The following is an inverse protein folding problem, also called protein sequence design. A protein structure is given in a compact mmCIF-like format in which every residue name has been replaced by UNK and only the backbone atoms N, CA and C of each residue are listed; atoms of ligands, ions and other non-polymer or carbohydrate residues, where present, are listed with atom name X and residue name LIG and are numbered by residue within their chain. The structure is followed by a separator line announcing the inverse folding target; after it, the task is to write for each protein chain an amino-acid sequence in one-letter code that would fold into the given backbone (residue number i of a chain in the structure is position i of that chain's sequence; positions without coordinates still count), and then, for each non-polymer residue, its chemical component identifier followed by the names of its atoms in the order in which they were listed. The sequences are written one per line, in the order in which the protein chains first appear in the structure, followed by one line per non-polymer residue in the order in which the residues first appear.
data_IF_621140750667
#
_entry.id   IF_621140750667
#
_cell.length_a   1.000
_cell.length_b   1.000
_cell.length_c   1.000
_cell.angle_alpha   90.00
_cell.angle_beta   90.00
_cell.angle_gamma   90.00
#
_symmetry.space_group_name_H-M   'P 1'
#
loop_
_entity.id
_entity.type
_entity.pdbx_description
1 polymer ?
#
# COMPACT_ATOMS: atom_id res chain seq x y z
N UNK A 1 -0.97 -10.85 -6.81
CA UNK A 1 -0.59 -12.22 -7.45
C UNK A 1 1.10 -12.83 -6.99
N UNK A 2 2.07 -12.41 -6.61
CA UNK A 2 3.28 -12.69 -6.26
C UNK A 2 3.45 -13.70 -4.98
N UNK A 3 2.70 -12.94 -4.15
CA UNK A 3 2.35 -13.90 -2.72
C UNK A 3 1.39 -15.49 -2.95
N UNK A 4 0.21 -15.20 -3.41
CA UNK A 4 -0.26 -16.59 -4.03
C UNK A 4 0.12 -17.28 -4.71
N UNK A 5 1.32 -16.99 -5.59
CA UNK A 5 1.87 -18.01 -6.29
C UNK A 5 2.94 -18.55 -5.81
N UNK A 6 3.65 -17.80 -4.82
CA UNK A 6 4.75 -18.52 -3.71
C UNK A 6 3.99 -19.21 -3.00
N UNK A 7 3.04 -18.93 -2.10
CA UNK A 7 2.30 -19.45 -1.11
C UNK A 7 1.03 -20.82 -1.35
N UNK A 8 0.51 -20.98 -2.72
CA UNK A 8 -0.67 -21.64 -3.22
C UNK A 8 -0.46 -22.44 -4.20
N UNK A 9 0.60 -21.85 -5.46
CA UNK A 9 0.25 -22.75 -7.04
C UNK A 9 2.05 -23.12 -6.58
N UNK A 10 2.69 -23.18 -5.73
CA UNK A 10 3.54 -23.93 -5.71
C UNK A 10 3.36 -25.04 -5.08
N UNK A 11 2.31 -25.06 -3.85
CA UNK A 11 2.07 -26.21 -2.88
C UNK A 11 0.59 -26.66 -3.38
N UNK A 12 -0.07 -26.50 -4.18
CA UNK A 12 -1.29 -27.28 -4.10
C UNK A 12 -0.89 -28.31 -5.80
N UNK A 13 -1.45 -29.24 -6.01
CA UNK A 13 -0.89 -29.93 -7.08
C UNK A 13 -2.13 -30.20 -8.26
N UNK A 14 -3.69 -29.43 -7.83
CA UNK A 14 -4.62 -30.09 -8.66
C UNK A 14 -5.22 -28.49 -9.14
N UNK A 15 -5.12 -28.20 -10.04
CA UNK A 15 -5.67 -27.07 -10.77
C UNK A 15 -7.02 -26.76 -10.35
N UNK A 16 -7.82 -27.50 -9.96
CA UNK A 16 -9.45 -27.19 -9.28
C UNK A 16 -9.22 -26.50 -8.36
N UNK A 17 -8.37 -27.15 -7.35
CA UNK A 17 -8.10 -26.34 -6.06
C UNK A 17 -7.33 -25.37 -6.01
N UNK A 18 -6.47 -25.03 -6.67
CA UNK A 18 -6.01 -23.88 -7.29
C UNK A 18 -6.54 -22.51 -7.82
N UNK A 19 -7.86 -23.22 -8.34
CA UNK A 19 -8.69 -21.85 -9.23
C UNK A 19 -9.86 -21.67 -7.88
N UNK A 20 -10.17 -22.51 -7.03
CA UNK A 20 -10.82 -22.21 -5.65
C UNK A 20 -10.56 -21.50 -4.96
N UNK A 21 -8.46 -21.42 -4.59
CA UNK A 21 -8.44 -21.06 -3.69
C UNK A 21 -8.04 -19.56 -4.61
N UNK A 22 -7.66 -19.52 -5.80
CA UNK A 22 -7.78 -18.05 -6.69
C UNK A 22 -8.46 -17.38 -6.45
N UNK A 23 -9.99 -17.14 -5.99
CA UNK A 23 -11.36 -17.12 -6.21
C UNK A 23 -11.56 -16.72 -4.61
N UNK A 24 -10.97 -17.24 -3.35
CA UNK A 24 -11.17 -16.83 -1.85
C UNK A 24 -9.90 -16.15 -1.67
N UNK A 25 -9.14 -16.20 -2.92
CA UNK A 25 -7.94 -14.86 -2.00
C UNK A 25 -8.16 -13.83 -3.46
N UNK A 26 -9.12 -13.24 -3.96
CA UNK A 26 -9.67 -12.25 -4.78
C UNK A 26 -10.90 -11.38 -3.82
N UNK A 27 -11.14 -10.33 -3.92
CA UNK A 27 -12.24 -9.74 -3.46
C UNK A 27 -12.85 -8.59 -4.50
N UNK A 28 -14.02 -8.39 -4.36
CA UNK A 28 -14.47 -7.58 -5.56
C UNK A 28 -14.76 -7.35 -6.99
N UNK A 29 -14.25 -7.16 -7.90
CA UNK A 29 -14.48 -7.34 -9.33
C UNK A 29 -13.39 -8.32 -9.78
N UNK A 30 -12.10 -8.44 -9.12
CA UNK A 30 -10.94 -9.91 -9.68
C UNK A 30 -12.34 -11.32 -9.06
N UNK A 31 -12.78 -10.94 -8.34
CA UNK A 31 -13.17 -12.28 -7.56
C UNK A 31 -14.51 -12.30 -8.79
N UNK A 32 -15.31 -11.71 -9.36
CA UNK A 32 -16.23 -12.20 -10.57
C UNK A 32 -15.86 -12.65 -11.48
N UNK A 33 -14.68 -11.98 -12.32
CA UNK A 33 -13.44 -12.72 -13.04
C UNK A 33 -13.03 -13.98 -13.02
N UNK A 34 -12.58 -14.45 -11.37
CA UNK A 34 -12.34 -15.76 -11.03
C UNK A 34 -13.46 -16.95 -11.06
N UNK A 35 -14.51 -15.99 -10.35
CA UNK A 35 -15.85 -17.47 -10.52
C UNK A 35 -16.51 -17.43 -11.62
N UNK A 36 -16.17 -16.32 -13.24
CA UNK A 36 -16.53 -16.84 -14.00
C UNK A 36 -15.88 -18.09 -14.86
N UNK A 37 -15.04 -18.06 -14.48
CA UNK A 37 -14.22 -19.43 -14.75
C UNK A 37 -14.01 -20.50 -13.91
N UNK A 38 -14.73 -20.81 -13.47
CA UNK A 38 -15.32 -22.10 -12.48
C UNK A 38 -16.34 -23.16 -13.36
N UNK A 39 -16.86 -22.53 -14.47
CA UNK A 39 -17.20 -23.51 -14.86
C UNK A 39 -16.35 -23.94 -16.54
N UNK A 40 -14.77 -23.95 -16.65
CA UNK A 40 -14.38 -23.93 -17.32
C UNK A 40 -13.63 -25.04 -17.25
N UNK A 41 -13.16 -25.95 -17.88
CA UNK A 41 -11.61 -26.86 -17.56
C UNK A 41 -11.04 -26.64 -16.19
N UNK A 42 -10.66 -27.01 -15.34
CA UNK A 42 -10.33 -26.41 -14.12
C UNK A 42 -8.65 -26.61 -14.56
N UNK A 43 -7.46 -26.78 -15.74
CA UNK A 43 -6.43 -26.33 -15.99
C UNK A 43 -6.82 -25.04 -16.31
N UNK A 44 -7.46 -24.79 -17.71
CA UNK A 44 -7.97 -23.61 -18.46
C UNK A 44 -8.03 -22.46 -17.80
N UNK A 45 -9.47 -23.09 -16.72
CA UNK A 45 -10.00 -21.98 -16.22
C UNK A 45 -8.88 -21.25 -15.29
N UNK A 46 -8.28 -21.98 -14.60
CA UNK A 46 -6.94 -21.39 -13.98
C UNK A 46 -6.07 -20.75 -14.76
N UNK A 47 -5.47 -21.09 -15.94
CA UNK A 47 -4.72 -20.31 -16.60
C UNK A 47 -5.52 -18.73 -17.04
N UNK A 48 -6.70 -18.94 -17.43
CA UNK A 48 -7.84 -18.24 -17.79
C UNK A 48 -7.79 -16.89 -17.19
N UNK A 49 -8.14 -17.46 -15.84
CA UNK A 49 -8.41 -16.52 -14.34
C UNK A 49 -7.10 -15.46 -14.26
N UNK A 50 -6.27 -16.40 -14.27
CA UNK A 50 -4.88 -15.70 -13.96
C UNK A 50 -4.48 -14.58 -15.02
N UNK A 51 -4.89 -14.92 -16.53
CA UNK A 51 -4.91 -13.52 -17.45
C UNK A 51 -5.81 -12.64 -17.37
N UNK A 52 -7.09 -12.73 -17.01
CA UNK A 52 -7.98 -12.03 -16.76
C UNK A 52 -7.98 -10.98 -15.85
N UNK A 53 -6.64 -11.49 -15.21
CA UNK A 53 -6.69 -10.31 -13.84
C UNK A 53 -5.59 -9.69 -13.90
N UNK A 54 -4.62 -10.19 -14.93
CA UNK A 54 -3.34 -9.40 -15.23
C UNK A 54 -3.53 -8.43 -16.39
N UNK A 55 -4.36 -8.98 -17.05
CA UNK A 55 -5.27 -8.07 -18.28
C UNK A 55 -5.96 -6.64 -17.63
N UNK A 56 -6.72 -7.59 -16.46
CA UNK A 56 -7.03 -5.87 -16.06
C UNK A 56 -6.50 -5.40 -15.13
N UNK A 57 -6.01 -5.73 -14.17
CA UNK A 57 -5.36 -5.35 -12.76
C UNK A 57 -3.73 -4.96 -12.77
N UNK A 58 -3.15 -6.12 -13.78
CA UNK A 58 -1.53 -5.85 -13.52
C UNK A 58 -0.61 -5.19 -14.82
N UNK A 59 -1.47 -4.38 -14.67
CA UNK A 59 -1.13 -2.94 -15.65
C UNK A 59 -0.22 -1.98 -14.44
N UNK A 60 1.28 -1.92 -14.81
CA UNK A 60 1.82 -0.84 -13.65
C UNK A 60 1.53 0.03 -13.42
N UNK A 61 1.28 1.13 -14.74
CA UNK A 61 0.18 2.16 -15.05
C UNK A 61 -1.22 2.65 -13.92
N UNK A 62 -2.05 1.19 -13.86
CA UNK A 62 -3.26 1.07 -13.40
C UNK A 62 -3.19 1.11 -11.52
N UNK A 63 -1.83 0.17 -11.52
CA UNK A 63 -1.33 0.00 -10.35
C UNK A 63 -0.88 1.52 -9.80
N UNK A 64 -0.03 2.19 -10.01
CA UNK A 64 0.75 3.44 -10.04
C UNK A 64 -0.24 4.42 -9.46
N UNK A 65 -1.66 4.45 -10.63
CA UNK A 65 -2.54 5.77 -10.60
C UNK A 65 -3.59 4.97 -9.34
N UNK A 66 -3.52 3.86 -8.74
CA UNK A 66 -4.59 3.51 -8.02
C UNK A 66 -3.66 3.97 -6.28
N UNK A 67 -2.67 4.18 -6.54
CA UNK A 67 -1.36 4.00 -5.33
C UNK A 67 -1.60 5.89 -5.58
N UNK A 68 -1.59 6.28 -6.90
CA UNK A 68 -1.32 8.19 -6.29
C UNK A 68 -2.78 8.54 -6.00
N UNK A 69 -4.25 7.57 -6.23
CA UNK A 69 -5.22 8.76 -5.91
C UNK A 69 -5.56 8.72 -4.24
N UNK A 70 -4.75 7.18 -4.06
CA UNK A 70 -5.25 7.31 -2.56
C UNK A 70 -4.35 8.07 -1.44
N UNK A 71 -3.07 7.79 -2.49
CA UNK A 71 -1.63 8.89 -1.27
C UNK A 71 -2.22 10.32 -1.45
N UNK A 72 -3.10 11.13 -2.51
CA UNK A 72 -3.54 12.30 -3.09
C UNK A 72 -4.77 12.60 -2.53
N UNK A 73 -5.80 11.77 -2.27
CA UNK A 73 -6.93 11.60 -1.06
C UNK A 73 -7.02 11.25 0.29
N UNK A 74 -6.14 11.05 0.57
CA UNK A 74 -5.81 10.80 2.02
C UNK A 74 -6.34 11.96 2.93
N UNK A 75 -7.35 11.29 3.64
CA UNK A 75 -8.04 12.23 4.89
C UNK A 75 -6.88 12.80 5.59
N UNK A 76 -7.16 14.51 6.03
CA UNK A 76 -6.35 15.04 6.75
C UNK A 76 -6.38 14.31 8.15
N UNK A 77 -4.83 14.07 8.68
CA UNK A 77 -4.15 14.01 9.94
C UNK A 77 -4.57 14.96 11.10
N UNK A 78 -5.41 14.70 12.28
CA UNK A 78 -5.47 15.36 13.09
C UNK A 78 -4.48 15.14 13.98
N UNK A 79 -4.11 16.21 14.98
CA UNK A 79 -3.27 16.55 15.64
C UNK A 79 -3.19 15.43 17.00
N UNK A 80 -4.41 14.92 17.56
CA UNK A 80 -4.41 14.53 18.35
C UNK A 80 -4.72 13.01 17.85
N UNK A 81 -4.62 12.60 16.71
CA UNK A 81 -4.77 11.44 16.22
C UNK A 81 -3.79 9.98 15.34
N UNK A 82 -2.94 10.01 16.79
CA UNK A 82 -1.79 9.48 16.57
C UNK A 82 -1.76 8.19 15.33
N UNK A 83 -3.39 7.65 15.56
CA UNK A 83 -3.29 6.16 14.90
C UNK A 83 -3.76 6.44 13.50
N UNK A 84 -3.56 7.33 12.99
CA UNK A 84 -4.32 8.56 12.01
C UNK A 84 -3.09 8.14 11.12
N UNK A 85 -1.90 9.04 12.02
CA UNK A 85 -0.51 8.91 11.53
C UNK A 85 0.30 7.79 11.24
N UNK A 86 -0.09 7.09 12.11
CA UNK A 86 0.65 5.55 12.36
C UNK A 86 0.22 5.06 10.29
N UNK A 87 -1.21 4.69 10.69
CA UNK A 87 -1.75 4.57 9.26
C UNK A 87 -1.51 5.40 7.94
N UNK A 88 -1.22 6.49 7.76
CA UNK A 88 -0.36 7.26 6.95
C UNK A 88 1.00 7.01 6.96
N UNK A 89 1.26 6.55 7.84
CA UNK A 89 3.19 6.35 7.31
C UNK A 89 3.53 4.96 6.96
N UNK A 90 2.33 4.20 7.45
CA UNK A 90 2.96 2.76 6.75
C UNK A 90 1.98 2.74 5.50
N UNK A 91 1.22 3.38 5.19
CA UNK A 91 0.86 3.71 3.87
C UNK A 91 2.11 4.29 3.30
N UNK A 92 2.70 5.15 3.44
CA UNK A 92 3.44 6.20 2.42
C UNK A 92 4.76 5.25 2.44
N UNK A 93 5.17 4.39 3.30
CA UNK A 93 6.17 3.25 3.42
C UNK A 93 5.98 2.23 2.26
N UNK A 94 4.83 1.99 2.18
CA UNK A 94 3.90 0.78 1.10
C UNK A 94 4.34 1.51 -0.24
N UNK A 95 3.91 2.83 -0.48
CA UNK A 95 4.50 3.58 -1.55
C UNK A 95 5.74 3.17 -2.06
N UNK A 96 7.16 3.90 -1.08
CA UNK A 96 8.17 3.95 -0.86
C UNK A 96 9.03 2.54 -1.72
N UNK A 97 8.44 1.29 -0.99
CA UNK A 97 8.71 0.19 -1.16
C UNK A 97 8.21 -0.12 -2.77
N UNK A 98 7.18 0.02 -2.58
CA UNK A 98 6.10 -0.26 -4.10
C UNK A 98 7.32 0.73 -5.60
N UNK A 99 7.56 1.81 -4.81
CA UNK A 99 8.41 2.72 -6.39
C UNK A 99 9.77 1.73 -6.56
N UNK A 100 10.45 0.65 -6.05
CA UNK A 100 10.95 0.02 -7.05
C UNK A 100 10.99 -0.25 -7.96
N UNK A 101 9.79 -0.99 -7.84
CA UNK A 101 9.38 -2.28 -8.68
C UNK A 101 8.09 -1.24 -9.99
N UNK A 102 7.59 -0.05 -9.61
CA UNK A 102 6.58 0.06 -10.16
C UNK A 102 6.94 1.65 -10.60
N UNK A 103 7.96 2.26 -11.99
CA UNK A 103 8.34 2.59 -12.65
C UNK A 103 7.37 4.22 -12.32
N UNK A 104 6.19 4.34 -12.69
CA UNK A 104 5.34 5.32 -13.02
C UNK A 104 4.81 5.86 -11.52
N UNK A 105 5.19 5.23 -10.14
CA UNK A 105 4.75 5.95 -8.98
C UNK A 105 6.50 6.81 -8.92
N UNK A 106 7.23 6.71 -9.14
CA UNK A 106 7.47 7.78 -9.34
C UNK A 106 7.04 9.66 -9.55
N UNK A 107 6.11 9.71 -9.78
CA UNK A 107 5.32 10.48 -10.07
C UNK A 107 4.71 10.95 -8.13
N UNK A 108 5.09 10.26 -7.41
CA UNK A 108 4.85 10.79 -5.80
C UNK A 108 5.62 11.43 -5.66
N UNK A 109 7.13 11.67 -6.21
CA UNK A 109 8.20 12.53 -6.36
C UNK A 109 8.28 13.99 -6.66
N UNK A 110 7.21 14.36 -7.68
CA UNK A 110 7.27 15.24 -8.21
C UNK A 110 6.51 16.31 -6.89
N UNK A 111 6.59 17.47 -6.76
CA UNK A 111 6.78 18.75 -6.07
C UNK A 111 5.17 18.59 -5.44
N UNK A 112 4.20 18.82 -6.67
CA UNK A 112 3.05 19.21 -6.78
C UNK A 112 2.57 18.51 -5.69
N UNK A 113 3.09 16.88 -6.09
CA UNK A 113 1.80 15.81 -5.20
C UNK A 113 2.65 15.61 -3.61
N UNK A 114 4.15 15.45 -3.52
CA UNK A 114 4.46 15.88 -2.28
C UNK A 114 3.91 17.07 -1.69
N UNK A 115 3.82 18.10 -2.10
CA UNK A 115 3.05 19.09 -1.70
C UNK A 115 1.32 18.60 -0.85
N UNK A 116 0.85 18.20 -1.74
CA UNK A 116 -0.25 17.51 -1.43
C UNK A 116 -0.23 16.69 -0.03
N UNK A 117 0.63 15.76 -0.21
CA UNK A 117 1.00 14.76 0.88
C UNK A 117 1.40 15.45 1.75
N UNK A 118 2.16 16.22 1.97
CA UNK A 118 2.53 17.56 3.25
C UNK A 118 1.37 17.89 3.84
N UNK A 119 0.33 18.28 2.78
CA UNK A 119 -0.75 19.40 3.82
C UNK A 119 -1.91 18.55 4.29
N UNK A 120 -1.42 16.96 4.04
CA UNK A 120 -2.61 16.03 4.67
C UNK A 120 -2.28 15.64 6.31
N UNK A 121 -0.92 16.13 6.70
CA UNK A 121 -0.44 16.44 7.90
C UNK A 121 -0.62 17.28 9.34
N UNK A 122 -0.80 17.15 10.11
CA UNK A 122 -0.71 18.84 10.84
C UNK A 122 -0.02 19.72 10.99
N UNK A 123 -0.43 20.65 11.38
CA UNK A 123 0.40 22.21 11.15
C UNK A 123 1.46 21.68 11.47
N UNK A 124 1.33 21.50 12.50
CA UNK A 124 3.04 21.71 13.63
C UNK A 124 4.12 20.58 13.14
N UNK A 125 3.68 19.66 12.20
CA UNK A 125 4.76 18.56 11.77
C UNK A 125 4.97 19.42 10.00
N UNK A 126 3.90 19.72 9.64
CA UNK A 126 3.89 21.01 8.29
C UNK A 126 5.14 21.66 8.38
N UNK A 127 4.78 22.46 9.71
CA UNK A 127 6.41 23.28 9.91
C UNK A 127 7.79 22.69 10.17
N UNK A 128 7.38 21.33 11.09
CA UNK A 128 8.55 21.06 10.95
C UNK A 128 9.14 20.72 9.95
N UNK A 129 8.19 19.73 8.87
CA UNK A 129 8.52 19.19 7.73
C UNK A 129 9.33 20.60 6.85
N UNK A 130 8.68 21.55 6.88
CA UNK A 130 9.46 23.38 5.76
C UNK A 130 10.73 23.25 6.57
N UNK A 131 11.36 23.65 7.76
CA UNK A 131 12.44 23.72 8.06
C UNK A 131 13.40 22.51 7.78
N UNK A 132 12.85 21.16 7.92
CA UNK A 132 13.91 20.20 7.09
C UNK A 132 13.72 20.22 5.95
N UNK A 133 13.18 20.69 4.86
CA UNK A 133 13.07 20.85 3.60
C UNK A 133 13.72 21.97 3.05
N UNK A 134 14.01 23.25 4.24
CA UNK A 134 14.92 24.25 3.97
C UNK A 134 16.73 23.53 3.92
N UNK A 135 16.67 22.94 4.92
CA UNK A 135 17.82 22.56 5.61
C UNK A 135 18.80 21.46 4.42
N UNK A 136 17.65 20.37 3.59
CA UNK A 136 18.10 19.66 2.48
C UNK A 136 18.32 20.56 1.24
N UNK A 137 17.69 21.62 1.03
CA UNK A 137 18.38 22.58 0.29
C UNK A 137 19.89 23.34 0.67
N UNK A 138 19.70 23.94 1.21
CA UNK A 138 20.52 24.94 1.88
C UNK A 138 22.04 23.84 2.34
N UNK A 139 21.87 22.75 3.03
CA UNK A 139 22.91 22.27 3.78
C UNK A 139 23.75 21.05 2.57
N UNK A 140 23.15 20.37 2.10
CA UNK A 140 23.09 19.23 1.17
C UNK A 140 22.79 19.36 -0.49
N UNK A 141 22.93 20.61 -0.47
CA UNK A 141 22.14 20.86 -1.94
C UNK A 141 22.07 19.93 -3.03
N UNK A 142 20.33 19.27 -2.16
CA UNK A 142 19.81 18.20 -2.92
C UNK A 142 18.04 18.68 -2.97
N UNK A 143 17.27 18.56 -3.73
CA UNK A 143 16.03 18.59 -3.25
C UNK A 143 15.60 17.60 -2.55
N UNK A 144 14.44 17.77 -2.32
CA UNK A 144 13.66 16.99 -1.30
C UNK A 144 13.00 15.47 -1.96
N UNK A 145 12.36 14.28 -1.96
CA UNK A 145 12.21 13.62 -2.20
C UNK A 145 11.27 13.03 -1.47
N UNK A 146 10.41 12.15 -1.60
CA UNK A 146 8.87 11.01 -1.34
C UNK A 146 9.37 10.13 -0.39
N UNK A 147 10.81 9.88 -0.37
CA UNK A 147 11.53 9.29 0.66
C UNK A 147 11.96 9.64 1.45
N UNK A 148 11.98 11.33 1.51
CA UNK A 148 12.57 11.66 2.80
C UNK A 148 11.72 12.52 3.60
N UNK A 149 10.10 12.50 3.12
CA UNK A 149 8.54 12.92 3.82
C UNK A 149 8.52 11.40 4.40
N UNK A 150 8.48 10.42 4.06
CA UNK A 150 7.82 9.16 4.67
C UNK A 150 8.89 8.86 5.43
N UNK A 151 10.58 9.02 5.70
CA UNK A 151 11.30 9.20 6.67
C UNK A 151 10.65 10.06 7.75
N UNK A 152 10.63 11.23 7.47
CA UNK A 152 10.55 12.28 8.33
C UNK A 152 8.99 11.94 9.24
N UNK A 153 8.45 11.34 8.54
CA UNK A 153 7.03 11.03 9.33
C UNK A 153 7.45 9.95 10.23
N UNK A 154 8.20 9.08 10.03
CA UNK A 154 8.29 7.82 11.10
C UNK A 154 9.69 8.09 12.18
N UNK A 155 9.98 9.63 11.73
CA UNK A 155 10.76 9.73 12.60
C UNK A 155 9.96 10.42 13.97
N UNK A 156 8.96 12.02 13.28
CA UNK A 156 8.15 11.91 14.37
C UNK A 156 7.11 11.15 15.14
N UNK A 157 6.68 9.84 14.50
CA UNK A 157 6.22 8.94 15.37
C UNK A 157 7.28 8.53 16.21
N UNK A 158 8.69 8.37 16.20
CA UNK A 158 9.72 8.01 17.04
C UNK A 158 9.73 8.40 18.17
N UNK A 159 10.03 9.52 18.09
CA UNK A 159 10.20 10.96 19.19
C UNK A 159 8.80 11.25 20.12
N UNK A 160 7.60 10.33 19.81
CA UNK A 160 6.67 10.59 21.30
C UNK A 160 6.96 9.66 22.33
N UNK A 161 7.25 10.08 23.89
CA UNK A 161 7.18 9.99 24.90
C UNK A 161 7.05 8.29 24.68
N UNK A 162 7.82 7.13 25.07
CA UNK A 162 7.72 6.03 25.07
C UNK A 162 6.88 4.77 25.84
N UNK A 163 5.23 4.82 24.84
CA UNK A 163 4.43 3.47 25.43
C UNK A 163 4.50 2.59 24.04
N UNK A 164 5.33 2.60 23.44
CA UNK A 164 4.91 1.94 21.93
C UNK A 164 6.15 1.62 21.22
N UNK A 165 6.88 0.75 22.51
CA UNK A 165 8.25 -0.32 21.65
C UNK A 165 7.83 -1.46 21.24
N UNK A 166 7.07 -1.60 21.13
CA UNK A 166 5.98 -3.27 21.09
C UNK A 166 5.58 -3.26 19.06
N UNK A 167 6.04 -2.16 18.49
CA UNK A 167 5.97 -2.74 17.13
C UNK A 167 6.89 -2.57 16.26
N UNK A 168 7.96 -2.77 16.55
CA UNK A 168 9.51 -2.77 16.17
C UNK A 168 9.66 -4.50 15.76
N UNK A 169 9.27 -5.44 15.90
CA UNK A 169 9.02 -6.40 15.37
C UNK A 169 8.17 -7.21 15.20
N UNK A 170 8.30 -8.16 13.82
CA UNK A 170 7.95 -8.82 12.69
C UNK A 170 7.23 -7.71 11.55
N UNK A 171 8.61 -7.53 10.49
CA UNK A 171 8.38 -7.51 9.43
C UNK A 171 9.28 -8.49 8.67
N UNK A 172 9.16 -9.90 9.54
CA UNK A 172 9.94 -10.81 8.78
C UNK A 172 8.61 -11.99 8.84
N UNK A 173 7.53 -11.74 7.98
CA UNK A 173 6.48 -12.81 7.53
C UNK A 173 5.22 -12.11 6.82
N UNK A 174 4.96 -12.12 5.83
CA UNK A 174 4.14 -12.03 4.73
C UNK A 174 2.59 -12.56 5.09
N UNK A 175 2.17 -12.87 6.46
CA UNK A 175 1.02 -13.02 6.78
C UNK A 175 0.00 -12.23 7.64
N UNK A 176 0.58 -10.93 8.64
CA UNK A 176 -0.27 -10.08 8.51
C UNK A 176 -1.22 -9.07 8.38
N UNK A 177 -0.28 -8.43 7.10
CA UNK A 177 -1.10 -7.57 6.83
C UNK A 177 -2.40 -7.80 5.85
N UNK A 178 -2.47 -8.73 5.62
CA UNK A 178 -4.33 -9.20 4.42
C UNK A 178 -4.90 -9.14 5.67
N UNK A 179 -4.64 -9.59 7.27
CA UNK A 179 -6.39 -10.19 7.92
C UNK A 179 -6.85 -7.65 8.42
N UNK A 180 -6.20 -6.79 8.54
CA UNK A 180 -6.26 -5.63 9.19
C UNK A 180 -7.23 -4.97 7.96
N UNK A 181 -7.08 -5.01 6.73
CA UNK A 181 -7.81 -4.19 5.84
C UNK A 181 -8.93 -4.98 5.82
N UNK A 182 -9.81 -6.08 5.49
CA UNK A 182 -10.85 -6.97 6.29
C UNK A 182 -11.50 -6.38 7.47
N UNK A 183 -10.70 -6.22 8.54
CA UNK A 183 -11.74 -5.67 9.58
C UNK A 183 -12.41 -4.39 9.42
N UNK A 184 -12.50 -3.37 8.76
CA UNK A 184 -12.68 -2.15 9.17
C UNK A 184 -13.94 -1.92 8.03
N UNK A 185 -14.88 -2.77 7.40
CA UNK A 185 -15.94 -2.92 6.96
C UNK A 185 -17.39 -3.95 7.64
N UNK A 186 -17.09 -4.51 9.23
CA UNK A 186 -17.68 -4.52 9.52
C UNK A 186 -18.47 -3.71 10.89
N UNK A 187 -18.55 -2.97 10.92
CA UNK A 187 -19.56 -1.81 11.69
C UNK A 187 -20.26 -0.47 10.65
N UNK A 188 -21.65 -1.14 10.25
CA UNK A 188 -23.27 -0.71 10.30
C UNK A 188 -24.14 -1.47 10.17
N UNK A 189 -24.47 -2.46 10.94
CA UNK A 189 -25.97 -3.13 10.80
C UNK A 189 -26.78 -1.89 11.24
N UNK A 190 -27.86 -2.31 10.19
CA UNK A 190 -29.58 -2.33 10.41
C UNK A 190 -30.07 -2.73 9.27
#
# INVERSE_FOLDING_TARGET
MKAFENGVDRNTNGYSERLYCLEQYTQGRPKGLVGSCQHMDPERGYVEAKALIQEQFGNDQKVASAYLQKALSWPPVRTEDVKALQDYSFFLRACANAMEEVQYLHELDMAANMMIIIRMLPSHLRDKWRTLACELQERNSRRETFFDITHFIERQLLNRPSTWKHSRCSLHTNEYCFKQITASLTFRRN
#
